data_IF_533787032644
#
_entry.id   IF_533787032644
#
_cell.length_a   1.000
_cell.length_b   1.000
_cell.length_c   1.000
_cell.angle_alpha   90.00
_cell.angle_beta   90.00
_cell.angle_gamma   90.00
#
_symmetry.space_group_name_H-M   'P 1'
#
loop_
_entity.id
_entity.type
_entity.pdbx_description
1 polymer ?
#
# COMPACT_ATOMS: atom_id res chain seq x y z
N UNK A 1 -53.92 31.38 -37.78
CA UNK A 1 -53.64 32.45 -36.64
C UNK A 1 -52.37 32.75 -36.13
N UNK A 2 -51.98 34.11 -36.47
CA UNK A 2 -50.77 34.22 -36.79
C UNK A 2 -49.92 34.66 -35.18
N UNK A 3 -48.30 35.47 -35.54
CA UNK A 3 -47.65 35.90 -34.83
C UNK A 3 -47.77 36.35 -33.56
N UNK A 4 -46.52 36.38 -33.01
CA UNK A 4 -45.56 37.23 -32.34
C UNK A 4 -44.61 36.85 -31.82
N UNK A 5 -43.21 37.67 -31.78
CA UNK A 5 -41.98 37.66 -31.57
C UNK A 5 -41.60 38.19 -29.95
N UNK A 6 -40.49 37.74 -29.62
CA UNK A 6 -39.25 38.22 -28.70
C UNK A 6 -40.01 39.04 -27.36
N UNK A 7 -38.57 38.60 -26.71
CA UNK A 7 -38.47 39.27 -24.99
C UNK A 7 -36.76 38.05 -24.62
N UNK A 8 -36.11 38.79 -25.07
CA UNK A 8 -35.02 38.49 -24.07
C UNK A 8 -34.99 39.22 -22.98
N UNK A 9 -34.64 38.57 -21.58
CA UNK A 9 -34.05 39.69 -20.60
C UNK A 9 -33.31 38.68 -19.20
N UNK A 10 -31.68 38.22 -19.65
CA UNK A 10 -31.60 37.81 -18.13
C UNK A 10 -31.35 39.08 -17.31
N UNK A 11 -31.71 38.75 -15.90
CA UNK A 11 -30.71 38.72 -14.61
C UNK A 11 -31.73 39.42 -13.51
N UNK A 12 -30.64 38.64 -12.46
CA UNK A 12 -30.38 38.89 -10.99
C UNK A 12 -31.54 38.71 -9.70
N UNK A 13 -31.54 38.07 -9.10
CA UNK A 13 -30.88 38.23 -7.90
C UNK A 13 -31.55 37.43 -6.54
N UNK A 14 -30.65 36.59 -6.19
CA UNK A 14 -30.72 36.77 -4.35
C UNK A 14 -31.23 35.01 -3.50
N UNK A 15 -30.53 34.51 -3.13
CA UNK A 15 -29.97 34.58 -1.87
C UNK A 15 -29.21 33.30 -1.16
N UNK A 16 -28.12 33.41 -0.47
CA UNK A 16 -28.11 33.70 0.63
C UNK A 16 -27.40 32.43 0.95
N UNK A 17 -26.39 31.73 1.55
CA UNK A 17 -26.37 30.89 2.73
C UNK A 17 -25.20 30.06 2.85
N UNK A 18 -23.99 30.97 3.09
CA UNK A 18 -22.49 30.69 3.74
C UNK A 18 -22.78 29.87 4.85
N UNK A 19 -22.76 28.98 5.57
CA UNK A 19 -22.65 28.28 6.37
C UNK A 19 -21.23 27.92 6.56
N UNK A 20 -20.70 28.66 7.56
CA UNK A 20 -19.32 28.63 8.15
C UNK A 20 -19.04 27.81 9.04
N UNK A 21 -18.76 26.36 8.82
CA UNK A 21 -18.62 25.14 9.40
C UNK A 21 -17.15 25.57 10.37
N UNK A 22 -17.23 25.73 11.35
CA UNK A 22 -16.12 25.98 12.16
C UNK A 22 -15.31 24.72 12.63
N UNK A 23 -13.68 24.92 12.02
CA UNK A 23 -12.95 23.99 11.99
C UNK A 23 -12.14 23.56 13.28
N UNK A 24 -12.70 22.61 14.19
CA UNK A 24 -12.41 22.67 16.04
C UNK A 24 -11.86 21.42 15.38
N UNK A 25 -10.88 20.73 16.74
CA UNK A 25 -9.58 19.59 16.23
C UNK A 25 -9.92 18.37 15.87
N UNK A 26 -9.46 18.15 14.81
CA UNK A 26 -9.91 16.57 14.49
C UNK A 26 -8.91 15.62 15.40
N UNK A 27 -9.73 14.82 16.36
CA UNK A 27 -10.06 13.74 17.18
C UNK A 27 -8.96 12.77 16.53
N UNK A 28 -8.40 12.05 16.35
CA UNK A 28 -7.06 10.57 15.81
C UNK A 28 -8.35 9.98 15.38
N UNK A 29 -8.37 8.82 14.33
CA UNK A 29 -9.24 8.45 13.80
C UNK A 29 -8.65 7.00 15.00
N UNK A 30 -10.71 6.96 15.73
CA UNK A 30 -10.80 5.37 16.33
C UNK A 30 -10.47 4.41 15.52
N UNK A 31 -9.81 3.48 15.85
CA UNK A 31 -9.93 1.83 15.35
C UNK A 31 -11.01 1.11 15.51
N UNK A 32 -11.79 0.72 14.53
CA UNK A 32 -13.33 0.41 14.72
C UNK A 32 -12.81 -0.92 14.68
N UNK A 33 -12.99 -1.48 15.57
CA UNK A 33 -12.71 -2.84 15.85
C UNK A 33 -13.93 -3.46 15.15
N UNK A 34 -13.62 -4.41 14.60
CA UNK A 34 -15.01 -5.50 13.77
C UNK A 34 -14.65 -6.98 14.17
N UNK A 35 -15.03 -7.19 15.20
CA UNK A 35 -14.95 -8.61 15.53
C UNK A 35 -15.47 -9.45 14.85
N UNK A 36 -15.37 -10.09 14.12
CA UNK A 36 -16.10 -12.15 13.67
C UNK A 36 -15.28 -12.78 13.84
N UNK A 37 -16.19 -13.82 14.24
CA UNK A 37 -15.17 -15.07 14.89
C UNK A 37 -15.16 -16.52 13.57
N UNK A 38 -14.15 -16.56 13.42
CA UNK A 38 -13.67 -17.47 12.19
C UNK A 38 -12.36 -17.71 12.13
N UNK A 39 -12.11 -18.89 13.13
CA UNK A 39 -10.92 -19.49 13.15
C UNK A 39 -9.63 -19.38 11.69
N UNK A 40 -9.37 -18.13 11.57
CA UNK A 40 -7.87 -17.82 10.68
C UNK A 40 -7.15 -16.96 11.96
N UNK A 41 -5.80 -17.36 11.98
CA UNK A 41 -4.83 -16.74 13.33
C UNK A 41 -5.41 -15.02 12.70
N UNK A 42 -5.13 -14.63 14.42
CA UNK A 42 -5.86 -13.24 14.59
C UNK A 42 -4.83 -12.21 13.40
N UNK A 43 -5.41 -11.32 12.37
CA UNK A 43 -4.60 -10.71 11.53
C UNK A 43 -3.69 -9.44 11.71
N UNK A 44 -2.50 -9.16 11.87
CA UNK A 44 -2.01 -7.72 12.30
C UNK A 44 -2.19 -6.95 11.32
N UNK A 45 -2.86 -5.69 11.03
CA UNK A 45 -2.70 -4.81 9.81
C UNK A 45 -1.52 -3.69 10.31
N UNK A 46 -0.67 -3.08 9.68
CA UNK A 46 0.25 -2.57 9.21
C UNK A 46 -0.03 -1.69 8.16
N UNK A 47 1.05 -0.08 8.50
CA UNK A 47 0.37 0.61 7.33
C UNK A 47 2.23 1.09 7.10
N UNK A 48 2.62 1.24 6.08
CA UNK A 48 4.11 1.19 5.61
C UNK A 48 3.39 2.63 4.35
N UNK A 49 5.18 3.35 4.40
CA UNK A 49 5.41 4.41 3.47
C UNK A 49 5.66 3.53 2.32
N UNK A 50 6.04 3.29 1.20
CA UNK A 50 6.96 2.72 0.15
C UNK A 50 7.62 3.96 -0.56
N UNK A 51 9.20 3.84 -0.95
CA UNK A 51 9.99 4.79 -1.69
C UNK A 51 9.10 4.65 -3.69
N UNK A 52 9.13 5.31 -4.30
CA UNK A 52 8.98 5.35 -5.85
C UNK A 52 9.33 4.18 -6.27
N UNK A 53 10.76 3.76 -5.80
CA UNK A 53 11.47 2.53 -5.88
C UNK A 53 10.81 1.18 -5.64
N UNK A 54 10.59 1.40 -4.24
CA UNK A 54 10.03 0.04 -3.67
C UNK A 54 8.79 -0.45 -4.42
N UNK A 55 7.82 0.82 -4.13
CA UNK A 55 6.43 0.32 -4.76
C UNK A 55 6.43 -0.07 -6.57
N UNK A 56 7.47 0.22 -6.98
CA UNK A 56 7.84 0.00 -8.85
C UNK A 56 8.81 -1.51 -8.77
N UNK A 57 9.17 -1.82 -7.43
CA UNK A 57 9.78 -3.00 -7.63
C UNK A 57 8.46 -3.98 -7.30
N UNK A 58 7.79 -3.74 -6.15
CA UNK A 58 6.32 -4.64 -5.57
C UNK A 58 5.66 -5.10 -6.81
N UNK A 59 5.63 -3.99 -7.86
CA UNK A 59 4.25 -3.86 -8.54
C UNK A 59 4.95 -4.62 -10.12
N UNK A 60 6.50 -5.03 -10.59
CA UNK A 60 6.95 -5.61 -11.10
C UNK A 60 7.22 -7.54 -10.58
N UNK A 61 7.38 -7.34 -9.34
CA UNK A 61 7.28 -8.78 -8.50
C UNK A 61 5.77 -9.17 -8.91
N UNK A 62 4.70 -9.07 -8.47
CA UNK A 62 3.49 -9.14 -8.80
C UNK A 62 3.32 -9.21 -10.08
N UNK A 63 3.33 -8.68 -11.20
CA UNK A 63 3.24 -8.71 -12.39
C UNK A 63 4.60 -10.00 -13.41
N UNK A 64 4.95 -10.54 -12.36
CA UNK A 64 6.15 -11.82 -12.94
C UNK A 64 6.02 -12.84 -11.89
N UNK A 65 5.30 -12.90 -10.59
CA UNK A 65 5.14 -14.14 -9.88
C UNK A 65 3.11 -14.36 -10.09
N UNK A 66 2.08 -13.51 -10.49
CA UNK A 66 0.81 -13.99 -10.77
C UNK A 66 0.36 -13.57 -8.87
N UNK A 67 1.41 -12.98 -7.82
CA UNK A 67 0.94 -13.24 -6.69
C UNK A 67 0.20 -11.74 -5.93
N UNK A 68 -0.89 -11.78 -4.78
CA UNK A 68 -1.06 -10.23 -4.26
C UNK A 68 0.07 -9.38 -4.01
N UNK A 69 -0.12 -8.40 -3.49
CA UNK A 69 0.67 -7.23 -3.02
C UNK A 69 1.13 -8.03 -1.44
N UNK A 70 0.12 -8.19 -0.99
CA UNK A 70 -0.39 -8.29 0.43
C UNK A 70 0.60 -10.06 0.62
N UNK A 71 0.14 -10.57 -0.41
CA UNK A 71 1.69 -12.36 -0.46
C UNK A 71 2.58 -11.74 -0.48
N UNK A 72 3.05 -10.94 -1.54
CA UNK A 72 5.01 -10.70 -1.35
C UNK A 72 5.18 -10.09 -0.66
N UNK A 73 4.23 -8.85 0.22
CA UNK A 73 5.20 -8.67 1.69
C UNK A 73 4.99 -9.39 2.65
N UNK A 74 3.97 -10.42 2.96
CA UNK A 74 3.94 -11.04 4.07
C UNK A 74 5.12 -12.75 3.42
N UNK A 75 5.48 -12.84 2.55
CA UNK A 75 6.51 -13.45 1.75
C UNK A 75 8.00 -13.15 1.92
N UNK A 76 7.86 -11.15 1.51
CA UNK A 76 9.52 -11.29 2.01
C UNK A 76 9.32 -10.73 3.24
N UNK A 77 8.76 -10.25 4.16
CA UNK A 77 9.15 -10.68 5.65
C UNK A 77 9.79 -11.68 6.19
N UNK A 78 9.32 -12.93 6.12
CA UNK A 78 9.72 -14.31 6.14
C UNK A 78 11.09 -14.51 5.60
N UNK A 79 11.37 -14.23 4.28
CA UNK A 79 12.46 -13.82 3.77
C UNK A 79 13.68 -13.63 4.19
N UNK A 80 12.99 -12.13 4.87
CA UNK A 80 13.96 -11.44 5.48
C UNK A 80 14.89 -11.81 6.78
N UNK A 81 13.76 -12.69 7.86
CA UNK A 81 14.01 -13.29 8.64
C UNK A 81 14.84 -14.68 8.67
N UNK A 82 15.00 -15.56 7.56
CA UNK A 82 15.80 -16.60 7.47
C UNK A 82 16.67 -16.03 6.92
N UNK A 83 16.86 -14.66 6.02
CA UNK A 83 18.16 -14.40 5.84
C UNK A 83 18.71 -13.79 6.87
N UNK A 84 18.21 -12.63 8.23
CA UNK A 84 19.15 -12.23 9.37
C UNK A 84 19.46 -13.84 10.40
N UNK A 85 18.60 -14.82 10.00
CA UNK A 85 18.89 -16.33 10.99
C UNK A 85 20.37 -16.55 10.41
N UNK A 86 20.42 -17.24 8.61
CA UNK A 86 21.24 -17.61 8.39
C UNK A 86 22.49 -16.78 8.23
N UNK A 87 23.11 -15.33 8.33
CA UNK A 87 23.84 -13.92 8.80
C UNK A 87 24.46 -14.60 10.38
N UNK A 88 23.32 -14.71 11.27
CA UNK A 88 23.48 -14.98 12.79
C UNK A 88 24.43 -16.44 13.10
N UNK A 89 23.60 -17.18 12.30
CA UNK A 89 24.23 -18.70 12.58
C UNK A 89 25.53 -19.06 11.80
N UNK A 90 26.18 -18.59 10.84
CA UNK A 90 27.31 -18.80 9.92
C UNK A 90 28.22 -18.00 10.46
N UNK A 91 27.78 -16.57 11.69
CA UNK A 91 28.88 -15.33 11.35
C UNK A 91 29.73 -14.73 10.34
N UNK A 92 29.37 -15.32 9.23
CA UNK A 92 29.78 -14.65 7.91
C UNK A 92 28.57 -13.91 7.36
N UNK A 93 28.69 -12.75 7.02
CA UNK A 93 27.62 -12.10 5.93
C UNK A 93 27.62 -12.47 4.64
N UNK A 94 27.90 -13.75 4.20
CA UNK A 94 28.58 -14.32 2.86
C UNK A 94 27.35 -15.76 2.78
N UNK A 95 26.60 -15.76 1.99
CA UNK A 95 25.66 -16.69 1.31
C UNK A 95 25.79 -17.26 0.13
N UNK A 96 26.28 -18.86 -0.49
CA UNK A 96 26.66 -19.40 -0.87
C UNK A 96 25.20 -19.35 -2.04
N UNK A 97 24.99 -19.43 -3.07
CA UNK A 97 23.61 -19.43 -3.72
C UNK A 97 24.04 -20.58 -5.05
N UNK A 98 23.61 -21.89 -4.88
CA UNK A 98 23.85 -22.72 -5.57
C UNK A 98 22.56 -22.94 -6.76
N UNK A 99 23.01 -22.47 -7.86
CA UNK A 99 21.71 -22.67 -9.30
C UNK A 99 21.62 -24.34 -9.71
N UNK A 100 20.40 -24.46 -10.08
CA UNK A 100 20.39 -25.77 -10.77
C UNK A 100 21.17 -26.37 -11.23
N UNK A 101 21.97 -25.43 -12.63
CA UNK A 101 22.81 -26.12 -13.76
C UNK A 101 24.44 -26.01 -12.78
N UNK A 102 24.40 -26.16 -11.11
CA UNK A 102 25.31 -26.10 -10.93
C UNK A 102 26.27 -24.68 -10.66
N UNK A 103 26.12 -24.17 -11.00
CA UNK A 103 27.26 -22.60 -10.97
C UNK A 103 26.50 -22.30 -9.59
N UNK A 104 28.17 -21.76 -8.63
CA UNK A 104 27.59 -21.33 -7.10
C UNK A 104 28.41 -19.68 -7.19
N UNK A 105 27.02 -18.83 -6.31
CA UNK A 105 27.59 -17.91 -6.49
C UNK A 105 27.48 -17.08 -5.06
N UNK A 106 28.94 -16.58 -4.80
CA UNK A 106 28.66 -15.83 -3.36
C UNK A 106 28.44 -14.17 -2.89
N UNK A 107 27.33 -14.87 -2.56
CA UNK A 107 26.52 -13.33 -2.26
C UNK A 107 27.11 -13.11 -1.35
N UNK A 108 27.17 -11.70 -0.87
CA UNK A 108 27.70 -10.62 0.14
C UNK A 108 26.44 -10.08 0.47
N UNK A 109 25.97 -10.17 1.18
CA UNK A 109 24.93 -9.30 2.31
C UNK A 109 25.68 -7.76 2.67
N UNK A 110 25.83 -7.15 2.53
CA UNK A 110 25.93 -5.67 2.68
C UNK A 110 24.76 -4.96 3.21
N UNK A 111 24.92 -4.56 5.14
CA UNK A 111 23.73 -4.40 5.88
C UNK A 111 24.26 -2.82 5.83
#
# INVERSE_FOLDING_TARGET
MPDRAQGATAKDAKTGGGTTAKRGPADPPTSVENQNPGGGGALTRVTANFTPRAIQALDRIAAKTGDSKTDILNRSVMVFDVILELIERSGDDTMTVVFPDGVQERIRLVG
#
